data_IF_916784194058
#
_entry.id   IF_916784194058
#
_cell.length_a   1.000
_cell.length_b   1.000
_cell.length_c   1.000
_cell.angle_alpha   90.00
_cell.angle_beta   90.00
_cell.angle_gamma   90.00
#
_symmetry.space_group_name_H-M   'P 1'
#
loop_
_entity.id
_entity.type
_entity.pdbx_description
1 polymer ?
#
# COMPACT_ATOMS: atom_id res chain seq x y z
N UNK A 1 -10.34 9.30 -12.41
CA UNK A 1 -10.49 7.65 -11.76
C UNK A 1 -9.10 7.55 -11.11
N UNK A 2 -9.28 7.80 -9.88
CA UNK A 2 -7.95 7.45 -8.53
C UNK A 2 -7.62 6.14 -9.05
N UNK A 3 -6.51 5.97 -9.59
CA UNK A 3 -5.98 4.60 -8.99
C UNK A 3 -5.27 4.14 -7.61
N UNK A 4 -5.99 3.22 -7.12
CA UNK A 4 -5.94 2.49 -6.22
C UNK A 4 -4.62 1.89 -5.85
N UNK A 5 -4.33 1.09 -6.49
CA UNK A 5 -2.93 -0.12 -6.36
C UNK A 5 -2.73 -0.12 -8.10
N UNK A 6 -0.79 0.15 -7.97
CA UNK A 6 -0.64 -0.12 -9.15
C UNK A 6 0.78 -1.36 -8.80
N UNK A 7 0.30 -2.75 -9.21
CA UNK A 7 0.88 -3.97 -9.28
C UNK A 7 2.40 -3.87 -9.78
N UNK A 8 3.47 -4.40 -8.40
CA UNK A 8 4.88 -3.91 -8.53
C UNK A 8 5.13 -4.53 -10.13
N UNK A 9 4.75 -5.46 -11.23
CA UNK A 9 4.53 -5.76 -12.34
C UNK A 9 4.25 -5.16 -13.55
N UNK A 10 3.68 -4.06 -13.27
CA UNK A 10 3.60 -2.76 -13.81
C UNK A 10 4.12 -1.70 -13.47
N UNK A 11 4.44 -1.45 -12.33
CA UNK A 11 5.02 0.09 -12.26
C UNK A 11 6.69 -0.31 -12.61
N UNK A 12 7.17 -1.40 -12.04
CA UNK A 12 8.91 -1.92 -11.97
C UNK A 12 9.16 -1.47 -13.72
N UNK A 13 8.41 -1.73 -14.65
CA UNK A 13 8.93 -1.56 -15.82
C UNK A 13 8.74 -0.47 -16.53
N UNK A 14 8.23 0.50 -16.07
CA UNK A 14 7.65 1.92 -16.00
C UNK A 14 8.58 3.55 -15.75
N UNK A 15 8.37 4.17 -15.98
CA UNK A 15 8.91 5.86 -15.33
C UNK A 15 8.86 5.50 -13.67
N UNK A 16 7.20 4.97 -13.23
CA UNK A 16 7.55 4.56 -11.73
C UNK A 16 8.26 3.96 -10.61
N UNK A 17 8.99 3.02 -11.94
CA UNK A 17 10.23 2.57 -11.06
C UNK A 17 11.23 3.65 -10.23
N UNK A 18 10.87 5.20 -10.52
CA UNK A 18 11.71 5.99 -9.36
C UNK A 18 11.15 5.82 -8.37
N UNK A 19 10.34 5.00 -7.78
CA UNK A 19 9.77 4.91 -6.54
C UNK A 19 10.67 3.98 -6.01
N UNK A 20 11.09 3.08 -6.67
CA UNK A 20 12.46 2.25 -5.41
C UNK A 20 13.44 2.68 -5.35
N UNK A 21 13.92 4.24 -5.26
CA UNK A 21 14.97 4.87 -4.67
C UNK A 21 14.24 5.76 -3.66
N UNK A 22 12.62 6.16 -3.65
CA UNK A 22 12.54 6.78 -2.09
C UNK A 22 11.34 6.20 -1.31
N UNK A 23 11.20 4.93 -1.73
CA UNK A 23 10.03 4.14 -1.31
C UNK A 23 8.38 4.77 -1.54
N UNK A 24 8.57 6.18 -2.56
CA UNK A 24 7.21 6.29 -2.58
C UNK A 24 6.97 7.74 -3.44
N UNK A 25 6.33 8.09 -4.37
CA UNK A 25 5.81 8.65 -5.72
C UNK A 25 4.65 9.49 -5.17
N UNK A 26 4.39 10.65 -5.74
CA UNK A 26 3.30 11.52 -6.10
C UNK A 26 3.34 11.66 -7.17
N UNK A 27 1.53 11.35 -7.49
CA UNK A 27 0.92 11.65 -8.67
C UNK A 27 0.10 12.03 -9.06
N UNK A 28 -0.41 13.62 -9.51
CA UNK A 28 -1.05 14.12 -9.83
C UNK A 28 -2.05 14.36 -8.96
N UNK A 29 -0.85 14.80 -7.47
CA UNK A 29 -1.36 15.15 -6.08
C UNK A 29 -1.72 13.66 -5.56
N UNK A 30 -1.58 12.82 -5.85
CA UNK A 30 -1.69 11.49 -4.88
C UNK A 30 -0.23 10.84 -4.48
N UNK A 31 -0.59 10.61 -3.57
CA UNK A 31 1.23 10.14 -3.00
C UNK A 31 0.59 8.22 -2.81
N UNK A 32 1.54 7.71 -3.46
CA UNK A 32 1.59 5.97 -3.31
C UNK A 32 2.80 6.18 -2.63
N UNK A 33 3.15 4.66 -2.00
CA UNK A 33 3.92 4.05 -1.31
C UNK A 33 3.83 2.77 -1.50
N UNK A 34 5.46 1.82 -1.61
CA UNK A 34 5.36 0.70 -1.53
C UNK A 34 5.45 -0.15 -0.35
N UNK A 35 3.99 -1.02 -1.05
CA UNK A 35 4.18 -2.06 0.29
C UNK A 35 4.38 -3.14 -0.18
N UNK A 36 4.76 -4.19 0.90
CA UNK A 36 4.43 -5.66 0.54
C UNK A 36 3.09 -6.17 0.33
N UNK A 37 2.70 -7.57 0.30
CA UNK A 37 1.51 -8.27 -0.31
C UNK A 37 0.80 -8.33 1.31
N UNK A 38 1.11 -7.84 2.31
CA UNK A 38 0.38 -7.87 3.53
C UNK A 38 -0.41 -6.16 3.73
N UNK A 39 0.48 -5.04 2.98
CA UNK A 39 -0.10 -3.59 3.23
C UNK A 39 0.89 -3.16 4.51
N UNK A 40 2.21 -3.35 4.68
CA UNK A 40 3.15 -2.83 5.37
C UNK A 40 3.98 -2.30 4.35
N UNK A 41 3.94 -1.01 4.86
CA UNK A 41 4.73 -0.01 3.81
C UNK A 41 6.02 -0.20 4.01
N UNK A 42 6.96 0.02 2.99
CA UNK A 42 8.41 -0.04 3.04
C UNK A 42 9.29 0.83 4.13
N UNK A 43 8.81 1.87 4.61
CA UNK A 43 9.30 3.01 5.64
C UNK A 43 8.83 2.01 7.13
N UNK A 44 7.48 1.41 7.04
CA UNK A 44 7.39 0.56 8.34
C UNK A 44 8.24 -0.58 8.52
N UNK A 45 8.54 -1.07 7.33
CA UNK A 45 9.86 -2.45 7.64
C UNK A 45 11.77 -1.65 7.57
N UNK A 46 11.46 -0.58 7.44
CA UNK A 46 13.39 -0.11 7.95
C UNK A 46 13.26 0.66 8.65
N UNK A 47 12.07 0.92 9.75
CA UNK A 47 11.87 1.83 11.01
C UNK A 47 11.99 0.95 11.83
N UNK A 48 13.03 1.24 13.03
CA UNK A 48 13.50 0.42 13.91
C UNK A 48 12.51 0.30 15.27
N UNK A 49 11.52 1.31 15.53
CA UNK A 49 10.79 2.10 16.45
C UNK A 49 9.28 0.85 15.83
N UNK A 50 9.51 0.65 14.00
CA UNK A 50 8.24 0.03 13.80
C UNK A 50 7.92 -1.45 14.47
N UNK A 51 7.10 -2.00 14.87
CA UNK A 51 6.83 -3.32 15.12
C UNK A 51 7.00 -4.63 13.62
N UNK A 52 6.48 -3.53 12.49
CA UNK A 52 7.32 -4.62 11.68
C UNK A 52 8.82 -4.37 11.08
N UNK A 53 9.30 -3.93 11.30
CA UNK A 53 10.86 -3.46 11.70
C UNK A 53 11.64 -5.19 11.31
N UNK A 54 12.11 -4.99 10.11
CA UNK A 54 13.30 -6.35 9.74
C UNK A 54 14.74 -6.49 10.16
N UNK A 55 14.76 -5.97 10.58
CA UNK A 55 16.61 -5.60 11.17
C UNK A 55 17.30 -4.99 10.15
N UNK A 56 18.56 -4.64 10.11
CA UNK A 56 19.18 -3.71 9.55
C UNK A 56 19.90 -4.40 8.61
N UNK A 57 20.00 -5.89 8.61
CA UNK A 57 20.54 -6.62 7.36
C UNK A 57 19.87 -7.67 6.88
N UNK A 58 18.39 -7.25 7.25
CA UNK A 58 17.45 -7.98 6.29
C UNK A 58 16.21 -7.56 5.20
N UNK A 59 16.21 -7.61 4.40
CA UNK A 59 15.56 -7.16 3.12
C UNK A 59 14.24 -6.75 3.68
N UNK A 60 13.94 -5.19 3.54
CA UNK A 60 12.44 -4.93 4.12
C UNK A 60 11.74 -5.80 3.00
N UNK A 61 11.39 -6.03 1.84
CA UNK A 61 10.71 -7.12 0.75
C UNK A 61 11.93 -8.44 0.04
N UNK A 62 11.26 -9.31 0.65
CA UNK A 62 12.62 -10.48 -0.41
C UNK A 62 11.99 -10.72 -1.86
N UNK A 63 13.18 -10.80 -2.67
CA UNK A 63 12.42 -11.09 -3.69
C UNK A 63 11.97 -12.11 -3.92
N UNK A 64 11.14 -12.10 -5.04
CA UNK A 64 9.69 -12.66 -5.55
C UNK A 64 8.44 -12.46 -4.57
N UNK A 65 8.65 -11.62 -3.50
CA UNK A 65 7.26 -11.32 -2.82
C UNK A 65 7.09 -9.77 -3.60
N UNK A 66 5.47 -9.96 -3.91
CA UNK A 66 5.06 -8.26 -4.55
C UNK A 66 5.02 -7.27 -3.80
N UNK A 67 5.94 -5.97 -4.91
CA UNK A 67 6.01 -4.55 -4.02
C UNK A 67 5.45 -3.87 -4.30
N UNK A 68 4.00 -3.55 -4.58
CA UNK A 68 2.95 -2.49 -4.78
C UNK A 68 3.29 -1.46 -4.51
N UNK A 69 2.68 -0.47 -5.29
CA UNK A 69 2.18 1.00 -5.23
C UNK A 69 1.05 0.96 -4.56
N UNK A 70 0.85 1.65 -3.59
CA UNK A 70 -0.56 1.62 -3.11
C UNK A 70 -0.91 3.25 -2.67
N UNK A 71 -1.58 3.87 -3.12
CA UNK A 71 -2.48 5.17 -2.51
C UNK A 71 -1.87 4.79 -0.86
N UNK A 72 -2.11 6.43 -0.46
CA UNK A 72 -1.40 6.37 0.82
C UNK A 72 -2.93 6.04 1.59
N UNK A 73 -3.42 6.86 1.17
CA UNK A 73 -5.26 6.73 1.90
C UNK A 73 -5.27 5.40 2.03
N UNK A 74 -5.02 4.34 1.06
CA UNK A 74 -6.02 2.98 1.18
C UNK A 74 -5.24 2.04 2.09
N UNK A 75 -4.21 2.34 2.74
CA UNK A 75 -2.49 1.69 3.38
C UNK A 75 -3.53 1.15 4.63
N UNK A 76 -4.70 1.73 5.52
CA UNK A 76 -4.93 1.12 6.45
C UNK A 76 -6.20 0.02 5.48
N UNK A 77 -6.89 0.41 5.04
CA UNK A 77 -7.76 -1.00 4.24
C UNK A 77 -6.73 -2.04 3.43
N UNK A 78 -5.88 -1.88 2.72
CA UNK A 78 -4.74 -3.22 2.61
C UNK A 78 -4.11 -3.51 3.96
N UNK A 79 -3.92 -3.08 5.12
CA UNK A 79 -3.10 -3.75 6.29
C UNK A 79 -4.47 -4.88 6.50
N UNK A 80 -5.55 -4.10 6.52
CA UNK A 80 -6.86 -5.44 6.80
C UNK A 80 -6.93 -6.09 6.39
N UNK A 81 -6.88 -6.18 4.57
CA UNK A 81 -7.45 -7.33 3.97
C UNK A 81 -6.48 -7.85 2.80
N UNK A 82 -5.56 -7.70 3.25
CA UNK A 82 -4.36 -8.08 2.30
C UNK A 82 -4.38 -7.85 0.32
N UNK A 83 -3.52 -8.49 -0.29
CA UNK A 83 -2.91 -8.20 -1.54
C UNK A 83 -4.14 -8.10 -2.24
N UNK A 84 -4.95 -9.50 -1.99
CA UNK A 84 -5.91 -9.87 -3.24
C UNK A 84 -7.22 -9.18 -3.18
N UNK A 85 -7.50 -9.17 -1.51
CA UNK A 85 -8.93 -8.47 -1.38
C UNK A 85 -8.85 -7.26 -1.64
N UNK A 86 -8.01 -6.07 -1.79
CA UNK A 86 -7.40 -4.41 -2.22
C UNK A 86 -7.77 -5.04 -3.76
N UNK A 87 -6.88 -5.97 -4.28
CA UNK A 87 -7.45 -5.63 -5.96
C UNK A 87 -8.77 -5.73 -5.97
N UNK A 88 -9.57 -6.81 -5.56
CA UNK A 88 -10.79 -7.13 -5.64
C UNK A 88 -11.57 -5.87 -5.60
N UNK A 89 -11.57 -4.87 -4.74
CA UNK A 89 -11.89 -4.18 -4.77
C UNK A 89 -11.55 -2.60 -5.75
N UNK A 90 -10.67 -2.92 -5.57
CA UNK A 90 -10.48 -2.07 -7.08
C UNK A 90 -11.25 -2.20 -8.27
N UNK A 91 -10.60 -3.45 -8.53
CA UNK A 91 -11.78 -3.85 -10.16
C UNK A 91 -12.96 -3.79 -9.85
N UNK A 92 -13.90 -3.83 -8.50
CA UNK A 92 -15.16 -3.37 -8.28
C UNK A 92 -15.13 -1.98 -7.77
N UNK A 93 -14.33 -1.50 -8.45
CA UNK A 93 -14.77 0.48 -7.99
C UNK A 93 -15.27 0.94 -7.15
N UNK A 94 -14.87 0.01 -5.97
CA UNK A 94 -15.26 0.36 -4.39
C UNK A 94 -14.82 1.76 -3.56
N UNK A 95 -15.46 2.62 -3.17
CA UNK A 95 -14.75 3.87 -2.68
C UNK A 95 -14.40 3.66 -1.49
N UNK A 96 -13.25 4.62 -1.11
CA UNK A 96 -12.42 4.29 0.29
C UNK A 96 -13.21 4.41 0.95
N UNK A 97 -14.96 5.43 1.28
CA UNK A 97 -15.44 5.04 2.87
C UNK A 97 -16.04 3.64 2.87
N UNK A 98 -16.28 3.22 1.40
CA UNK A 98 -17.23 2.23 1.49
C UNK A 98 -16.20 0.82 1.84
N UNK A 99 -15.13 1.05 1.46
CA UNK A 99 -13.95 -0.13 1.68
C UNK A 99 -13.67 -0.31 3.17
N UNK A 100 -13.56 1.28 3.71
CA UNK A 100 -13.31 1.36 5.34
C UNK A 100 -14.60 1.03 5.92
N UNK A 101 -15.60 1.14 5.55
CA UNK A 101 -17.13 0.37 6.55
C UNK A 101 -17.21 -0.86 6.37
N UNK A 102 -16.43 -1.77 5.31
CA UNK A 102 -16.48 -2.88 5.22
C UNK A 102 -15.35 -3.63 6.21
N UNK A 103 -14.24 -2.91 6.39
CA UNK A 103 -13.14 -3.13 7.33
C UNK A 103 -13.31 -3.25 8.98
N UNK A 104 -14.55 -1.99 9.33
CA UNK A 104 -14.57 -1.46 10.19
C UNK A 104 -13.48 -0.79 10.59
N UNK A 105 -13.46 0.07 10.08
CA UNK A 105 -12.36 1.64 10.37
C UNK A 105 -12.68 2.74 10.35
N UNK A 106 -14.41 3.00 9.92
CA UNK A 106 -15.13 3.78 9.92
C UNK A 106 -15.26 4.07 11.41
N UNK A 107 -14.67 5.17 11.90
CA UNK A 107 -14.74 6.14 13.41
C UNK A 107 -16.66 6.42 13.56
N UNK A 108 -17.39 5.76 14.52
CA UNK A 108 -18.71 5.67 14.40
C UNK A 108 -18.61 7.54 15.07
N UNK A 109 -19.38 8.46 14.55
CA UNK A 109 -19.27 9.62 14.82
C UNK A 109 -20.20 10.00 15.97
N UNK A 110 -19.32 10.66 16.92
CA UNK A 110 -19.76 10.57 18.15
C UNK A 110 -20.49 11.94 18.09
N UNK A 111 -21.99 11.46 18.41
CA UNK A 111 -23.26 12.49 18.63
C UNK A 111 -23.21 13.74 19.64
#
# INVERSE_FOLDING_TARGET
>A
MNVVLIPEEVWMNSQLSIARHYGRITLNGNTYVICNKNGVTIFELSDPDSKYYVGDNNKAIEAGEPADLVLESWMPVYKKVGRDKLIELACNRVSLEEAKELVGLRKKKKK
#
